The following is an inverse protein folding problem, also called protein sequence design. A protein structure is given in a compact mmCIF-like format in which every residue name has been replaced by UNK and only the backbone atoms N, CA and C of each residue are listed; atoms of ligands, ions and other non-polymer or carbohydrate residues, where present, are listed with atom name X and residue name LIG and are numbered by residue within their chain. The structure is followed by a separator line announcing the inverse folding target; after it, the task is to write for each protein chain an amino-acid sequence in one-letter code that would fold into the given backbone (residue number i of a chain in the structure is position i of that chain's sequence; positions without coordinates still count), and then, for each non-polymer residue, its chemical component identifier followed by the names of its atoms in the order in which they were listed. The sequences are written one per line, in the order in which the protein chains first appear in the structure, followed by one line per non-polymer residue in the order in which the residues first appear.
data_IF_865768614632
#
_entry.id   IF_865768614632
#
_cell.length_a   1.000
_cell.length_b   1.000
_cell.length_c   1.000
_cell.angle_alpha   90.00
_cell.angle_beta   90.00
_cell.angle_gamma   90.00
#
_symmetry.space_group_name_H-M   'P 1'
#
loop_
_entity.id
_entity.type
_entity.pdbx_description
1 polymer ?
#
# COMPACT_ATOMS: atom_id res chain seq x y z
N UNK A 1 -85.51 2.95 -79.32
CA UNK A 1 -84.98 1.29 -79.29
C UNK A 1 -83.44 1.78 -78.27
N UNK A 2 -83.89 1.20 -77.24
CA UNK A 2 -82.95 1.53 -75.67
C UNK A 2 -81.81 1.52 -75.89
N UNK A 3 -80.95 1.54 -75.15
CA UNK A 3 -79.30 2.04 -75.61
C UNK A 3 -78.56 1.65 -73.98
N UNK A 4 -77.70 0.80 -73.53
CA UNK A 4 -77.39 0.12 -72.66
C UNK A 4 -77.47 1.14 -70.93
N UNK A 5 -77.80 0.53 -70.39
CA UNK A 5 -77.87 1.08 -68.57
C UNK A 5 -76.12 0.95 -68.61
N UNK A 6 -75.50 1.89 -67.86
CA UNK A 6 -73.99 2.06 -67.95
C UNK A 6 -73.73 1.69 -66.23
N UNK A 7 -73.24 0.22 -66.05
CA UNK A 7 -72.51 0.18 -64.73
C UNK A 7 -71.69 0.56 -63.79
N UNK A 8 -72.42 1.07 -62.89
CA UNK A 8 -71.70 1.90 -61.61
C UNK A 8 -69.94 1.79 -61.52
N UNK A 9 -69.41 2.69 -61.66
CA UNK A 9 -68.10 2.60 -60.16
C UNK A 9 -68.59 3.14 -59.54
N UNK A 10 -68.51 2.81 -57.85
CA UNK A 10 -68.29 3.40 -57.53
C UNK A 10 -67.05 4.08 -56.55
N UNK A 11 -67.13 4.83 -57.03
CA UNK A 11 -66.15 6.13 -57.20
C UNK A 11 -65.61 5.84 -55.50
N UNK A 12 -64.85 5.22 -55.10
CA UNK A 12 -63.80 4.67 -53.81
C UNK A 12 -63.00 6.05 -53.95
N UNK A 13 -63.44 6.40 -52.49
CA UNK A 13 -62.44 7.63 -52.39
C UNK A 13 -61.07 7.38 -52.03
N UNK A 14 -60.18 7.39 -53.07
CA UNK A 14 -58.97 7.49 -53.35
C UNK A 14 -58.26 8.22 -51.95
N UNK A 15 -57.44 7.60 -51.09
CA UNK A 15 -56.64 8.31 -50.31
C UNK A 15 -55.97 9.12 -51.29
N UNK A 16 -55.84 10.53 -51.03
CA UNK A 16 -55.23 11.51 -51.56
C UNK A 16 -54.32 12.59 -50.61
N UNK A 17 -53.28 12.92 -50.91
CA UNK A 17 -53.02 14.06 -49.87
C UNK A 17 -53.69 15.30 -50.30
N UNK A 18 -54.18 16.42 -49.11
CA UNK A 18 -55.01 16.92 -49.08
C UNK A 18 -54.36 17.79 -50.33
N UNK A 19 -55.07 18.97 -50.31
CA UNK A 19 -54.75 20.16 -51.91
C UNK A 19 -53.53 21.31 -51.36
N UNK A 20 -53.04 20.90 -50.35
CA UNK A 20 -51.42 21.68 -49.50
C UNK A 20 -50.74 20.81 -49.16
N UNK A 21 -50.76 19.74 -49.56
CA UNK A 21 -49.09 18.40 -49.59
C UNK A 21 -48.95 18.28 -48.30
N UNK A 22 -47.66 17.44 -47.92
CA UNK A 22 -47.29 17.20 -46.41
C UNK A 22 -46.69 18.50 -46.32
N UNK A 23 -46.45 18.71 -44.87
CA UNK A 23 -45.14 19.34 -44.40
C UNK A 23 -43.51 18.75 -44.79
N UNK A 24 -43.16 19.63 -45.08
CA UNK A 24 -41.75 19.65 -45.34
C UNK A 24 -40.83 18.66 -44.37
N UNK A 25 -40.65 17.30 -44.58
CA UNK A 25 -39.85 16.52 -43.69
C UNK A 25 -38.40 16.53 -43.84
N UNK A 26 -37.70 16.85 -42.65
CA UNK A 26 -36.24 17.09 -42.87
C UNK A 26 -35.58 15.81 -43.14
N UNK A 27 -35.37 15.41 -43.81
CA UNK A 27 -34.26 14.32 -44.17
C UNK A 27 -32.71 14.08 -43.58
N UNK A 28 -32.19 15.46 -43.50
CA UNK A 28 -30.34 15.93 -43.39
C UNK A 28 -30.54 15.80 -42.00
N UNK A 29 -29.64 15.15 -41.47
CA UNK A 29 -29.30 14.25 -40.02
C UNK A 29 -28.45 16.04 -39.17
N UNK A 30 -29.33 16.26 -38.40
CA UNK A 30 -28.50 17.43 -37.43
C UNK A 30 -28.02 17.37 -36.74
N UNK A 31 -26.53 17.54 -36.51
CA UNK A 31 -25.51 16.67 -34.97
C UNK A 31 -25.25 18.46 -34.82
N UNK A 32 -25.97 18.66 -33.59
CA UNK A 32 -25.16 20.01 -32.98
C UNK A 32 -23.34 19.67 -32.54
N UNK A 33 -22.79 20.20 -33.13
CA UNK A 33 -21.38 20.33 -31.88
C UNK A 33 -21.54 20.42 -30.63
N UNK A 34 -21.17 19.50 -29.70
CA UNK A 34 -21.80 19.72 -28.30
C UNK A 34 -20.20 19.17 -28.25
N UNK A 35 -19.59 19.69 -26.98
CA UNK A 35 -18.53 19.68 -26.21
C UNK A 35 -17.45 20.67 -26.04
N UNK A 36 -16.83 20.97 -25.37
CA UNK A 36 -14.99 21.43 -25.53
C UNK A 36 -14.07 21.25 -26.60
N UNK A 37 -13.27 22.25 -26.84
CA UNK A 37 -12.63 21.78 -27.81
C UNK A 37 -11.76 20.68 -27.42
N UNK A 38 -10.50 20.28 -28.19
CA UNK A 38 -9.95 19.10 -27.62
C UNK A 38 -9.03 20.14 -27.43
N UNK A 39 -8.20 21.02 -27.86
CA UNK A 39 -6.80 21.85 -26.92
C UNK A 39 -7.80 22.28 -25.68
N UNK A 40 -8.86 22.44 -25.42
CA UNK A 40 -9.43 23.05 -24.28
C UNK A 40 -9.48 22.27 -22.98
N UNK A 41 -9.94 20.90 -23.65
CA UNK A 41 -9.57 19.49 -22.98
C UNK A 41 -8.00 19.33 -22.23
N UNK A 42 -7.13 19.23 -23.46
CA UNK A 42 -5.86 19.31 -23.19
C UNK A 42 -5.08 20.21 -22.04
N UNK A 43 -5.87 21.40 -22.20
CA UNK A 43 -4.88 23.10 -21.36
C UNK A 43 -5.87 22.54 -19.74
N UNK A 44 -7.21 21.97 -20.02
CA UNK A 44 -7.57 21.85 -18.43
C UNK A 44 -7.40 20.22 -17.95
N UNK A 45 -6.50 19.30 -18.28
CA UNK A 45 -5.94 18.40 -18.20
C UNK A 45 -3.90 18.90 -17.65
N UNK A 46 -3.34 19.43 -18.02
CA UNK A 46 -2.36 20.37 -17.97
C UNK A 46 -2.46 20.65 -16.56
N UNK A 47 -3.61 21.89 -16.84
CA UNK A 47 -3.97 22.98 -15.11
C UNK A 47 -4.17 21.79 -14.33
N UNK A 48 -5.08 20.86 -14.27
CA UNK A 48 -5.14 19.93 -13.13
C UNK A 48 -3.74 19.03 -12.52
N UNK A 49 -2.79 18.57 -13.52
CA UNK A 49 -1.86 18.42 -13.47
C UNK A 49 -0.74 18.91 -12.72
N UNK A 50 -0.43 20.03 -13.23
CA UNK A 50 -0.16 21.41 -12.93
C UNK A 50 -0.10 21.56 -11.18
N UNK A 51 -1.56 21.61 -10.81
CA UNK A 51 -1.95 22.03 -9.44
C UNK A 51 -1.73 20.36 -8.54
N UNK A 52 -1.85 19.83 -8.80
CA UNK A 52 -1.91 18.37 -8.13
C UNK A 52 -0.07 17.75 -7.46
N UNK A 53 0.33 18.41 -8.92
CA UNK A 53 2.25 18.02 -8.57
C UNK A 53 2.58 19.22 -7.55
N UNK A 54 2.13 20.43 -7.82
CA UNK A 54 2.37 21.27 -6.53
C UNK A 54 1.97 21.66 -5.41
N UNK A 55 0.37 21.04 -4.98
CA UNK A 55 0.39 20.23 -3.68
C UNK A 55 0.94 19.21 -3.25
N UNK A 56 1.15 17.89 -3.65
CA UNK A 56 2.01 17.40 -3.83
C UNK A 56 3.38 17.55 -3.30
N UNK A 57 3.77 18.31 -4.16
CA UNK A 57 5.45 18.87 -3.34
C UNK A 57 5.34 19.26 -1.93
N UNK A 58 4.55 20.03 -1.77
CA UNK A 58 3.88 21.08 -0.83
C UNK A 58 4.08 19.86 0.40
N UNK A 59 3.08 18.86 -0.01
CA UNK A 59 2.86 17.71 0.87
C UNK A 59 3.80 16.79 1.43
N UNK A 60 4.79 16.89 -0.07
CA UNK A 60 6.05 16.27 0.46
C UNK A 60 6.85 16.90 1.30
N UNK A 61 7.09 17.84 0.85
CA UNK A 61 7.67 18.78 1.88
C UNK A 61 7.59 18.80 3.07
N UNK A 62 6.21 18.98 3.78
CA UNK A 62 5.97 18.39 5.28
C UNK A 62 5.69 17.36 5.83
N UNK A 63 5.66 16.47 4.79
CA UNK A 63 5.98 14.62 5.47
C UNK A 63 7.40 14.59 5.65
N UNK A 64 7.85 15.26 4.84
CA UNK A 64 10.12 15.17 5.61
C UNK A 64 10.48 15.67 6.67
N UNK A 65 9.76 16.97 6.84
CA UNK A 65 9.40 17.39 8.11
C UNK A 65 9.43 16.94 8.96
N UNK A 66 8.11 16.14 8.94
CA UNK A 66 7.43 15.37 10.49
C UNK A 66 8.62 14.11 10.26
N UNK A 67 8.86 13.63 9.32
CA UNK A 67 10.37 12.25 9.82
C UNK A 67 11.05 12.46 10.15
N UNK A 68 11.74 13.95 9.55
CA UNK A 68 12.99 14.48 10.48
C UNK A 68 12.47 14.78 12.35
N UNK A 69 11.68 15.50 12.23
CA UNK A 69 11.22 15.65 13.63
C UNK A 69 11.52 14.25 14.56
N UNK A 70 10.32 12.94 13.84
CA UNK A 70 10.31 11.69 14.70
C UNK A 70 11.80 10.70 14.68
N UNK A 71 12.59 11.25 13.79
CA UNK A 71 14.28 10.87 13.24
C UNK A 71 14.93 11.39 14.90
N UNK A 72 14.61 12.87 14.81
CA UNK A 72 15.22 13.69 16.46
C UNK A 72 14.90 13.17 17.33
N UNK A 73 13.38 12.72 17.91
CA UNK A 73 12.83 12.00 18.57
C UNK A 73 13.38 10.97 19.04
N UNK A 74 13.77 9.87 17.98
CA UNK A 74 14.22 8.87 17.72
C UNK A 74 15.86 8.65 18.52
N UNK A 75 16.85 9.68 17.90
CA UNK A 75 18.00 9.86 18.03
C UNK A 75 18.32 10.69 19.39
N UNK A 76 17.37 11.39 20.68
CA UNK A 76 17.31 11.83 21.49
C UNK A 76 17.00 11.00 22.80
N UNK A 77 16.27 9.95 22.16
CA UNK A 77 16.51 8.48 22.91
C UNK A 77 16.85 7.44 22.83
N UNK A 78 17.83 7.45 21.89
CA UNK A 78 18.86 6.16 21.44
C UNK A 78 19.79 5.75 22.72
N UNK A 79 20.12 6.77 23.43
CA UNK A 79 21.04 7.05 24.05
C UNK A 79 20.81 6.20 25.38
N UNK A 80 19.45 6.21 26.22
CA UNK A 80 18.94 5.55 27.19
C UNK A 80 18.31 3.70 26.76
N UNK A 81 17.91 3.69 25.85
CA UNK A 81 17.54 2.56 25.40
C UNK A 81 18.49 1.50 24.92
N UNK A 82 20.01 1.99 24.57
CA UNK A 82 21.15 1.07 24.13
C UNK A 82 21.64 0.71 25.68
N UNK A 83 21.52 1.92 26.26
CA UNK A 83 22.15 1.46 27.76
C UNK A 83 21.56 0.48 28.82
N UNK A 84 20.13 0.44 28.67
CA UNK A 84 19.15 -0.60 28.61
C UNK A 84 19.46 -1.97 28.35
N UNK A 85 19.47 -2.13 27.08
CA UNK A 85 19.70 -3.05 26.11
C UNK A 85 21.43 -3.54 26.63
N UNK A 86 21.93 -2.56 26.66
CA UNK A 86 23.60 -3.24 27.46
C UNK A 86 23.49 -3.71 28.58
N UNK A 87 23.04 -3.11 29.20
CA UNK A 87 22.56 -3.95 30.80
C UNK A 87 21.90 -5.54 30.70
N UNK A 88 20.44 -5.46 29.96
CA UNK A 88 19.65 -6.69 29.76
C UNK A 88 20.66 -7.75 29.27
N UNK A 89 21.32 -7.32 28.49
CA UNK A 89 22.51 -8.56 27.50
C UNK A 89 23.76 -8.93 28.51
N UNK A 90 24.25 -7.87 28.89
CA UNK A 90 25.35 -8.34 30.28
C UNK A 90 25.04 -9.30 31.55
N UNK A 91 23.26 -9.14 31.81
CA UNK A 91 22.65 -9.69 33.18
C UNK A 91 22.38 -11.10 32.03
N UNK A 92 21.71 -11.32 31.13
CA UNK A 92 21.61 -12.20 30.83
C UNK A 92 23.13 -13.31 30.24
N UNK A 93 24.08 -12.94 30.11
CA UNK A 93 25.34 -13.57 29.37
C UNK A 93 25.83 -14.12 31.05
N UNK A 94 25.59 -12.99 32.29
CA UNK A 94 26.37 -13.23 33.23
C UNK A 94 25.10 -14.56 33.58
N UNK A 95 24.09 -14.38 33.80
CA UNK A 95 23.50 -15.45 34.54
C UNK A 95 23.57 -17.13 33.72
N UNK A 96 23.56 -16.71 31.90
CA UNK A 96 24.29 -18.37 31.46
C UNK A 96 25.62 -18.36 31.83
N UNK A 97 27.04 -17.41 32.25
CA UNK A 97 27.61 -17.95 32.59
C UNK A 97 28.03 -18.79 33.89
N UNK A 98 27.40 -18.35 35.00
CA UNK A 98 26.90 -18.47 36.11
C UNK A 98 26.23 -20.46 35.80
N UNK A 99 25.33 -20.56 35.03
CA UNK A 99 25.00 -21.78 34.86
C UNK A 99 26.08 -22.68 34.39
N UNK A 100 26.37 -22.72 33.38
CA UNK A 100 27.13 -23.08 32.72
C UNK A 100 28.81 -23.60 33.62
N UNK A 101 28.62 -22.56 34.74
CA UNK A 101 29.87 -23.07 35.22
C UNK A 101 29.57 -24.26 36.36
N UNK A 102 28.19 -24.26 36.38
CA UNK A 102 27.72 -25.21 37.20
C UNK A 102 27.48 -26.79 36.41
N UNK A 103 27.39 -26.40 35.42
CA UNK A 103 26.95 -27.97 34.50
C UNK A 103 28.13 -27.99 34.06
N UNK A 104 29.51 -27.27 33.72
CA UNK A 104 30.63 -27.83 33.28
C UNK A 104 31.28 -28.43 33.97
N UNK A 105 31.23 -28.41 35.43
CA UNK A 105 32.41 -28.58 36.72
C UNK A 105 31.98 -30.55 36.52
N UNK A 106 31.20 -31.04 35.44
CA UNK A 106 31.48 -32.84 35.40
C UNK A 106 31.94 -33.31 34.07
N UNK A 107 32.58 -32.06 33.70
CA UNK A 107 33.20 -32.58 32.41
C UNK A 107 34.53 -32.62 31.69
N UNK A 108 35.27 -33.61 31.60
CA UNK A 108 36.70 -33.40 31.82
C UNK A 108 37.56 -32.33 30.92
N UNK A 109 37.12 -31.62 29.74
CA UNK A 109 38.04 -31.11 28.88
C UNK A 109 37.00 -29.66 28.58
N UNK A 110 36.30 -29.52 29.84
CA UNK A 110 34.52 -28.42 29.59
C UNK A 110 35.82 -26.98 30.42
N UNK A 111 36.04 -25.83 29.41
CA UNK A 111 36.06 -24.61 29.93
C UNK A 111 35.06 -23.75 29.69
N UNK A 112 34.95 -23.13 30.56
CA UNK A 112 33.47 -21.82 31.16
C UNK A 112 34.15 -20.89 30.19
N UNK A 113 33.44 -20.47 29.55
CA UNK A 113 33.23 -18.93 29.30
C UNK A 113 34.75 -18.66 28.37
N UNK A 114 34.97 -20.05 27.40
CA UNK A 114 35.96 -19.67 26.32
C UNK A 114 35.38 -19.09 25.16
N UNK A 115 35.88 -18.34 24.30
CA UNK A 115 35.05 -17.53 23.41
C UNK A 115 35.57 -18.10 22.19
N UNK A 116 34.78 -18.93 21.38
CA UNK A 116 35.51 -19.50 20.12
C UNK A 116 36.05 -18.99 19.15
N UNK A 117 35.74 -17.51 19.03
CA UNK A 117 36.94 -16.79 18.15
C UNK A 117 37.92 -16.46 18.83
N UNK A 118 39.12 -16.09 17.69
CA UNK A 118 40.88 -15.97 18.26
C UNK A 118 40.78 -14.40 18.74
N UNK A 119 39.73 -13.53 18.47
CA UNK A 119 39.65 -11.99 18.67
C UNK A 119 39.25 -11.94 20.05
N UNK A 120 40.10 -11.40 20.49
CA UNK A 120 40.10 -10.25 22.01
C UNK A 120 38.80 -9.46 21.73
N UNK A 121 39.01 -8.95 20.57
CA UNK A 121 37.06 -7.82 20.28
C UNK A 121 36.13 -8.49 20.90
N UNK A 122 34.68 -7.59 21.82
CA UNK A 122 33.48 -8.15 21.64
C UNK A 122 33.02 -8.64 20.38
N UNK A 123 32.22 -9.40 20.70
CA UNK A 123 31.22 -9.77 19.70
C UNK A 123 30.22 -9.98 19.94
N UNK A 124 28.80 -9.58 19.19
CA UNK A 124 27.48 -9.55 19.73
C UNK A 124 27.01 -10.72 19.58
N UNK A 125 26.20 -11.23 20.96
CA UNK A 125 25.68 -12.90 21.01
C UNK A 125 24.80 -13.34 19.87
N UNK A 126 24.82 -14.37 19.59
CA UNK A 126 23.60 -14.74 18.82
C UNK A 126 22.69 -15.38 20.15
N UNK A 127 21.36 -15.32 19.20
CA UNK A 127 20.36 -15.56 20.12
C UNK A 127 19.76 -16.78 20.83
N UNK A 128 20.83 -17.59 20.17
CA UNK A 128 21.03 -18.87 20.82
C UNK A 128 21.71 -18.77 22.13
N UNK A 129 22.92 -18.02 22.01
CA UNK A 129 23.75 -17.99 23.13
C UNK A 129 23.23 -16.94 24.40
N UNK A 130 22.31 -16.63 24.03
CA UNK A 130 20.92 -15.47 24.87
C UNK A 130 19.83 -16.45 25.73
N UNK A 131 19.61 -17.09 24.59
CA UNK A 131 17.90 -17.77 25.39
C UNK A 131 17.99 -19.02 25.19
N UNK A 132 19.30 -19.76 24.79
CA UNK A 132 19.77 -21.30 24.79
C UNK A 132 19.35 -22.15 26.25
N UNK A 133 19.95 -21.59 27.52
CA UNK A 133 19.59 -22.38 28.14
C UNK A 133 18.30 -21.87 29.40
N UNK A 134 17.64 -20.79 29.00
CA UNK A 134 16.54 -20.40 29.33
C UNK A 134 15.61 -21.66 28.81
N UNK A 135 15.28 -22.77 29.67
CA UNK A 135 14.28 -24.02 29.49
C UNK A 135 12.95 -23.09 30.29
N UNK A 136 12.37 -22.02 30.84
CA UNK A 136 11.15 -21.62 31.13
C UNK A 136 10.90 -20.28 29.85
N UNK A 137 9.72 -21.17 29.06
CA UNK A 137 9.07 -21.00 28.06
C UNK A 137 9.51 -20.91 26.72
N UNK A 138 9.16 -21.92 25.88
CA UNK A 138 9.47 -21.86 24.51
C UNK A 138 8.95 -20.83 23.76
N UNK A 139 7.59 -19.97 24.48
CA UNK A 139 7.34 -18.08 23.88
C UNK A 139 8.14 -17.45 23.98
N UNK A 140 9.26 -17.18 25.16
CA UNK A 140 10.20 -16.41 25.24
C UNK A 140 11.52 -16.59 23.93
N UNK A 141 11.60 -17.42 24.07
CA UNK A 141 12.36 -17.65 22.89
C UNK A 141 11.84 -17.46 20.70
N UNK A 142 10.77 -18.19 21.12
CA UNK A 142 10.05 -17.89 19.51
C UNK A 142 9.41 -16.07 19.61
N UNK A 143 9.24 -15.70 20.51
CA UNK A 143 8.86 -14.30 20.91
C UNK A 143 10.07 -13.14 20.39
N UNK A 144 11.42 -13.47 21.12
CA UNK A 144 12.22 -13.04 20.65
C UNK A 144 12.55 -13.50 19.17
N UNK A 145 13.16 -14.72 18.72
CA UNK A 145 13.26 -14.86 17.65
C UNK A 145 11.87 -14.49 15.85
N UNK A 146 10.64 -14.61 16.46
CA UNK A 146 9.93 -14.61 15.20
C UNK A 146 8.42 -13.59 15.79
N UNK A 147 8.88 -13.05 17.16
CA UNK A 147 7.54 -12.35 17.87
C UNK A 147 7.43 -11.01 16.64
N UNK A 148 8.24 -9.90 15.73
CA UNK A 148 8.50 -9.12 15.30
C UNK A 148 7.77 -9.27 14.14
N UNK A 149 7.95 -10.70 13.66
CA UNK A 149 7.22 -10.77 12.17
C UNK A 149 5.92 -11.50 12.51
N UNK A 150 5.15 -12.09 13.51
CA UNK A 150 3.93 -12.33 13.78
C UNK A 150 3.31 -11.18 13.94
N UNK A 151 3.70 -9.84 14.35
CA UNK A 151 3.10 -8.76 14.90
C UNK A 151 2.66 -7.95 13.50
N UNK A 152 1.63 -8.43 13.08
CA UNK A 152 1.16 -7.72 11.95
C UNK A 152 -0.34 -8.23 11.40
#
# INVERSE_FOLDING_TARGET
IEGPASMVSSKGRKDMPQLGGYSPIDYKRKLPRRGLSGYSMVAMGIGTLLFVYWSMMKWNCERRRLQIQEFEARIALMPLLQAEKDRKLLQILRENLEEEAIIVKGVPDGKVGESVFHTTCWVTPMLGKLYGLRMCTNEEVLNATSGFKQYT
#
